data_IF_207061955900
#
_entry.id   IF_207061955900
#
_cell.length_a   1.000
_cell.length_b   1.000
_cell.length_c   1.000
_cell.angle_alpha   90.00
_cell.angle_beta   90.00
_cell.angle_gamma   90.00
#
_symmetry.space_group_name_H-M   'P 1'
#
loop_
_entity.id
_entity.type
_entity.pdbx_description
1 polymer ?
#
# COMPACT_ATOMS: atom_id res chain seq x y z
N UNK A 1 -17.64 4.61 21.23
CA UNK A 1 -17.85 5.13 19.89
C UNK A 1 -16.32 4.94 19.27
N UNK A 2 -15.88 6.10 19.38
CA UNK A 2 -14.79 6.04 19.19
C UNK A 2 -13.22 5.62 19.33
N UNK A 3 -13.05 4.26 20.41
CA UNK A 3 -12.16 3.65 20.58
C UNK A 3 -11.94 2.12 19.98
N UNK A 4 -13.69 2.05 19.10
CA UNK A 4 -14.03 0.77 18.15
C UNK A 4 -13.02 1.60 17.13
N UNK A 5 -13.62 2.96 16.35
CA UNK A 5 -13.40 3.00 15.24
C UNK A 5 -11.72 3.18 15.13
N UNK A 6 -11.26 3.74 16.20
CA UNK A 6 -9.82 3.32 16.87
C UNK A 6 -9.07 2.56 16.53
N UNK A 7 -9.60 1.55 17.14
CA UNK A 7 -8.92 -0.40 16.94
C UNK A 7 -9.40 -0.86 15.38
N UNK A 8 -10.15 -0.49 14.77
CA UNK A 8 -10.02 -0.75 13.32
C UNK A 8 -9.63 -0.13 12.29
N UNK A 9 -9.17 1.00 12.53
CA UNK A 9 -8.22 1.94 12.11
C UNK A 9 -6.85 1.61 12.39
N UNK A 10 -6.24 1.02 13.60
CA UNK A 10 -4.98 0.42 13.57
C UNK A 10 -4.38 -0.49 13.00
N UNK A 11 -5.97 -1.74 13.11
CA UNK A 11 -6.16 -3.09 12.48
C UNK A 11 -5.87 -3.12 10.64
N UNK A 12 -6.21 -1.94 10.41
CA UNK A 12 -6.39 -1.56 9.30
C UNK A 12 -4.87 -1.31 8.64
N UNK A 13 -4.23 -0.55 9.34
CA UNK A 13 -2.55 0.30 9.27
C UNK A 13 -1.58 -0.68 9.78
N UNK A 14 -2.10 -2.09 10.35
CA UNK A 14 -1.57 -3.58 10.62
C UNK A 14 -1.32 -4.27 9.37
N UNK A 15 -2.47 -4.68 8.87
CA UNK A 15 -3.14 -5.25 7.74
C UNK A 15 -2.13 -4.41 6.38
N UNK A 16 -2.19 -3.82 6.17
CA UNK A 16 -1.38 -2.65 5.19
C UNK A 16 -0.16 -2.90 5.39
N UNK A 17 0.49 -2.66 6.44
CA UNK A 17 1.90 -2.53 6.74
C UNK A 17 2.39 -3.59 6.38
N UNK A 18 1.51 -5.45 6.60
CA UNK A 18 2.22 -6.29 6.07
C UNK A 18 2.09 -6.70 4.31
N UNK A 19 1.07 -6.17 3.94
CA UNK A 19 0.87 -5.81 2.64
C UNK A 19 1.76 -5.05 1.72
N UNK A 20 2.22 -3.74 2.70
CA UNK A 20 3.54 -3.21 1.92
C UNK A 20 4.37 -4.02 1.87
N UNK A 21 4.84 -4.78 2.86
CA UNK A 21 6.33 -5.41 3.60
C UNK A 21 6.53 -6.28 2.01
N UNK A 22 5.24 -7.21 1.98
CA UNK A 22 5.24 -8.19 1.04
C UNK A 22 5.52 -7.42 -0.39
N UNK A 23 4.37 -6.78 -0.28
CA UNK A 23 4.86 -5.88 -2.09
C UNK A 23 6.38 -5.57 -2.07
N UNK A 24 6.70 -4.80 -1.05
CA UNK A 24 8.20 -4.30 -1.22
C UNK A 24 9.31 -5.31 -1.53
N UNK A 25 9.34 -6.58 -0.84
CA UNK A 25 10.12 -7.59 -0.66
C UNK A 25 10.29 -8.21 -1.79
N UNK A 26 8.76 -8.48 -2.49
CA UNK A 26 8.78 -9.17 -4.11
C UNK A 26 8.98 -8.01 -5.37
N UNK A 27 9.15 -6.90 -5.10
CA UNK A 27 9.25 -5.71 -6.10
C UNK A 27 10.84 -5.98 -5.95
N UNK A 28 11.76 -5.58 -4.67
CA UNK A 28 12.95 -6.05 -4.68
C UNK A 28 13.58 -7.46 -5.43
N UNK A 29 12.62 -8.08 -4.97
CA UNK A 29 13.61 -9.96 -5.41
C UNK A 29 13.20 -9.76 -7.08
N UNK A 30 12.32 -9.70 -7.81
CA UNK A 30 12.16 -9.16 -9.02
C UNK A 30 13.01 -9.24 -9.97
N UNK A 31 14.10 -8.12 -9.89
CA UNK A 31 15.06 -8.34 -10.83
C UNK A 31 16.11 -8.87 -10.17
N UNK A 32 16.00 -9.89 -9.28
CA UNK A 32 17.82 -10.77 -9.11
C UNK A 32 17.11 -12.33 -10.14
N UNK A 33 18.18 -11.78 -11.05
CA UNK A 33 17.78 -13.22 -11.74
C UNK A 33 17.97 -14.46 -11.12
N UNK A 34 18.55 -14.91 -9.87
CA UNK A 34 18.52 -16.28 -9.53
C UNK A 34 16.80 -16.72 -8.75
N UNK A 35 15.89 -15.26 -8.32
CA UNK A 35 14.95 -15.32 -7.98
C UNK A 35 13.92 -15.33 -9.57
N UNK A 36 14.06 -14.35 -10.72
CA UNK A 36 13.57 -14.55 -11.55
C UNK A 36 13.46 -15.75 -12.54
N UNK A 37 14.33 -16.32 -12.50
CA UNK A 37 14.72 -17.59 -13.14
C UNK A 37 14.04 -18.95 -12.37
N UNK A 38 13.58 -18.85 -10.80
CA UNK A 38 13.36 -20.36 -10.57
C UNK A 38 12.02 -19.80 -10.24
N UNK A 39 11.24 -18.74 -10.53
CA UNK A 39 10.13 -18.29 -10.96
C UNK A 39 9.36 -18.48 -12.20
N UNK A 40 9.84 -18.44 -12.95
CA UNK A 40 9.95 -18.24 -14.47
C UNK A 40 9.06 -17.22 -15.04
N UNK A 41 9.69 -16.41 -14.35
CA UNK A 41 9.46 -14.53 -14.71
C UNK A 41 10.76 -13.99 -15.66
N UNK A 42 10.40 -13.55 -16.61
CA UNK A 42 11.64 -12.66 -17.28
C UNK A 42 12.62 -11.97 -16.59
N UNK A 43 13.51 -11.16 -16.76
CA UNK A 43 14.12 -10.09 -16.16
C UNK A 43 13.63 -8.49 -16.63
N UNK A 44 12.64 -8.49 -15.28
CA UNK A 44 11.81 -7.41 -15.43
C UNK A 44 12.77 -5.91 -16.36
N UNK A 45 12.44 -5.24 -16.95
CA UNK A 45 13.21 -3.90 -16.97
C UNK A 45 12.13 -2.68 -17.07
N UNK A 46 12.57 -1.84 -16.53
CA UNK A 46 13.28 -0.81 -16.32
C UNK A 46 13.98 -1.26 -14.72
N UNK A 47 14.78 -2.32 -14.61
CA UNK A 47 14.59 -2.90 -12.96
C UNK A 47 14.81 -1.59 -12.03
N UNK A 48 15.55 -0.88 -11.88
CA UNK A 48 15.66 0.75 -10.84
C UNK A 48 14.21 1.12 -10.34
N UNK A 49 13.73 1.38 -11.36
CA UNK A 49 11.96 1.37 -10.93
C UNK A 49 11.17 0.70 -9.86
N UNK A 50 11.68 -0.69 -10.02
CA UNK A 50 10.91 -1.47 -8.88
C UNK A 50 11.72 -1.79 -7.86
N UNK A 51 12.94 -1.59 -7.94
CA UNK A 51 14.20 -1.30 -6.48
C UNK A 51 13.42 -0.33 -5.28
N UNK A 52 13.25 1.22 -6.72
CA UNK A 52 12.82 2.44 -6.03
C UNK A 52 11.42 2.04 -5.22
N UNK A 53 10.62 1.41 -6.35
CA UNK A 53 9.14 1.52 -5.40
C UNK A 53 9.15 0.05 -4.29
N UNK A 54 9.84 -0.67 -4.35
CA UNK A 54 10.09 -1.77 -3.44
C UNK A 54 10.65 -1.37 -1.79
N UNK A 55 11.80 -0.28 -2.14
CA UNK A 55 12.10 0.28 -1.00
C UNK A 55 11.16 1.30 -0.26
N UNK A 56 10.64 2.09 -1.47
CA UNK A 56 9.32 3.16 -0.55
C UNK A 56 8.05 2.39 0.29
N UNK A 57 7.87 0.92 -0.61
CA UNK A 57 7.13 0.16 0.23
C UNK A 57 6.97 -0.50 1.61
N UNK A 58 8.25 -1.01 1.52
CA UNK A 58 9.16 -0.80 2.76
C UNK A 58 9.22 0.13 3.88
N UNK A 59 9.66 0.94 3.74
CA UNK A 59 9.52 2.47 4.31
C UNK A 59 8.20 3.06 4.65
N UNK A 60 7.00 2.60 3.61
CA UNK A 60 5.28 2.45 4.22
C UNK A 60 5.20 1.71 4.92
N UNK A 61 5.66 0.44 4.93
CA UNK A 61 5.42 -0.52 6.03
C UNK A 61 5.67 -0.38 7.42
N UNK A 62 6.93 0.13 7.47
CA UNK A 62 7.62 0.39 8.75
C UNK A 62 6.49 1.65 9.35
N UNK A 63 6.03 2.64 8.65
CA UNK A 63 5.27 3.72 8.80
C UNK A 63 3.96 3.00 9.55
N UNK A 64 3.17 2.61 9.03
CA UNK A 64 2.45 1.99 8.96
C UNK A 64 2.18 0.56 10.14
N UNK A 65 3.09 0.11 10.33
CA UNK A 65 3.54 -1.13 11.77
C UNK A 65 3.46 -0.02 12.82
N UNK A 66 4.32 1.36 12.68
CA UNK A 66 4.57 1.99 13.75
C UNK A 66 3.11 2.97 14.64
N UNK A 67 2.26 3.08 13.15
CA UNK A 67 0.94 3.53 13.33
C UNK A 67 0.02 2.66 13.77
N UNK A 68 -0.18 1.58 13.72
CA UNK A 68 -1.21 0.42 14.39
C UNK A 68 -0.68 0.18 15.72
N UNK A 69 0.44 0.72 16.15
CA UNK A 69 0.87 1.00 17.92
C UNK A 69 -0.19 1.90 18.11
N UNK A 70 -0.60 2.87 17.85
CA UNK A 70 -1.26 4.03 17.92
C UNK A 70 -0.82 5.23 17.87
N UNK A 71 0.73 5.67 17.26
CA UNK A 71 1.19 6.72 16.88
C UNK A 71 0.76 7.39 15.65
N UNK A 72 0.18 8.72 15.72
CA UNK A 72 -0.01 9.42 14.49
C UNK A 72 -0.83 9.12 13.98
N UNK A 73 -1.79 7.70 14.34
CA UNK A 73 -2.70 7.19 13.24
C UNK A 73 -3.25 7.66 12.42
N UNK A 74 -4.22 8.89 12.56
CA UNK A 74 -5.04 9.39 11.69
C UNK A 74 -4.40 10.18 10.59
N UNK A 75 -3.06 10.83 10.69
CA UNK A 75 -1.91 11.87 9.88
C UNK A 75 -1.45 10.55 9.24
N UNK A 76 -1.30 9.32 9.88
CA UNK A 76 -0.25 8.39 8.87
C UNK A 76 -1.83 7.84 8.00
N UNK A 77 -2.87 7.05 8.33
CA UNK A 77 -3.87 7.00 7.80
C UNK A 77 -4.85 7.71 6.54
N UNK A 78 -4.17 9.03 6.61
CA UNK A 78 -4.59 9.90 5.55
C UNK A 78 -3.25 9.98 4.64
N UNK A 79 -1.78 9.28 4.99
CA UNK A 79 -1.13 9.79 4.02
C UNK A 79 -1.14 8.22 3.28
N UNK A 80 -1.27 7.62 3.81
CA UNK A 80 -1.65 6.02 3.59
C UNK A 80 -2.79 6.20 2.49
N UNK A 81 -3.84 6.44 2.56
CA UNK A 81 -4.90 6.30 1.74
C UNK A 81 -4.33 7.42 0.27
N UNK A 82 -3.51 8.60 0.58
CA UNK A 82 -2.80 8.64 -0.52
C UNK A 82 -1.54 8.32 -1.46
N UNK A 83 -0.79 7.74 -0.69
CA UNK A 83 0.22 6.79 -1.25
C UNK A 83 -0.64 5.84 -1.85
N UNK A 84 -1.57 4.80 -0.94
CA UNK A 84 -1.96 4.03 -1.95
C UNK A 84 -2.67 4.44 -3.54
N UNK A 85 -3.25 5.31 -3.08
CA UNK A 85 -4.12 6.02 -4.29
C UNK A 85 -2.92 6.14 -5.13
N UNK A 86 -2.00 6.93 -5.27
CA UNK A 86 -1.00 6.94 -6.22
C UNK A 86 0.01 5.67 -6.28
N UNK A 87 -0.09 4.81 -5.89
CA UNK A 87 0.55 3.60 -6.24
C UNK A 87 -0.13 2.89 -7.30
N UNK A 88 -1.91 3.02 -7.35
CA UNK A 88 -2.43 2.85 -8.21
C UNK A 88 -1.98 3.28 -9.60
N UNK A 89 -2.05 4.82 -9.59
CA UNK A 89 -1.95 5.13 -10.62
C UNK A 89 -0.22 4.96 -11.49
N UNK A 90 1.17 4.73 -10.23
CA UNK A 90 1.99 4.61 -10.90
C UNK A 90 1.96 3.16 -11.48
N UNK A 91 1.29 2.03 -10.37
CA UNK A 91 0.88 0.83 -11.16
C UNK A 91 0.42 0.66 -12.97
N UNK A 92 -0.41 1.68 -13.35
CA UNK A 92 -1.44 1.65 -14.05
C UNK A 92 -0.73 2.48 -15.18
N UNK A 93 0.36 3.41 -14.79
CA UNK A 93 1.28 3.78 -15.95
C UNK A 93 2.31 2.97 -16.26
N UNK A 94 3.08 2.15 -15.44
CA UNK A 94 3.67 1.45 -15.76
C UNK A 94 2.86 0.00 -16.66
N UNK A 95 2.43 -0.40 -16.41
CA UNK A 95 1.51 -1.31 -17.63
C UNK A 95 1.41 -0.35 -18.75
N UNK A 96 0.44 0.68 -18.80
CA UNK A 96 0.63 1.47 -20.29
C UNK A 96 1.45 1.79 -21.25
N UNK A 97 2.92 2.01 -20.18
CA UNK A 97 4.17 2.67 -20.54
C UNK A 97 5.35 1.62 -21.11
N UNK A 98 5.32 0.65 -20.58
CA UNK A 98 6.11 -0.63 -20.48
C UNK A 98 5.77 -1.57 -21.24
N UNK A 99 6.33 -2.16 -22.06
CA UNK A 99 5.88 -4.03 -22.79
C UNK A 99 6.59 -4.87 -21.93
N UNK A 100 5.60 -4.78 -20.65
CA UNK A 100 5.88 -5.98 -19.61
C UNK A 100 5.33 -7.45 -20.17
N UNK A 101 5.92 -8.67 -19.40
CA UNK A 101 5.64 -9.63 -19.67
C UNK A 101 4.08 -9.85 -18.54
N UNK A 102 2.92 -10.65 -19.49
CA UNK A 102 1.78 -11.00 -19.07
C UNK A 102 1.42 -11.56 -17.55
N UNK A 103 2.52 -12.24 -17.16
CA UNK A 103 2.62 -12.39 -15.68
C UNK A 103 3.01 -11.41 -14.88
N UNK A 104 3.64 -10.27 -15.35
CA UNK A 104 4.06 -8.87 -14.58
C UNK A 104 3.28 -8.44 -14.15
N UNK A 105 2.39 -8.02 -15.75
CA UNK A 105 1.20 -7.18 -15.73
C UNK A 105 -0.16 -7.74 -14.96
N UNK A 106 -0.16 -8.80 -14.93
CA UNK A 106 -1.29 -9.49 -13.70
C UNK A 106 -0.89 -9.21 -12.28
N UNK A 107 0.68 -9.27 -11.90
CA UNK A 107 0.72 -9.17 -10.89
C UNK A 107 0.77 -7.62 -10.37
N UNK A 108 1.08 -6.80 -11.19
CA UNK A 108 0.89 -5.25 -11.24
C UNK A 108 -0.62 -4.90 -10.80
N UNK A 109 -1.22 -5.08 -11.39
CA UNK A 109 -2.53 -5.21 -11.93
C UNK A 109 -3.52 -5.87 -10.30
N UNK A 110 -2.84 -7.17 -10.12
CA UNK A 110 -3.39 -7.44 -9.05
C UNK A 110 -2.90 -6.50 -7.61
N UNK A 111 -2.13 -6.34 -7.70
CA UNK A 111 -1.21 -5.52 -6.80
C UNK A 111 -1.77 -3.79 -6.93
N UNK A 112 -2.37 -3.53 -7.61
CA UNK A 112 -2.66 -1.89 -7.64
C UNK A 112 -4.37 -2.44 -7.25
N UNK A 113 -5.14 -3.52 -7.45
CA UNK A 113 -6.32 -3.64 -6.97
C UNK A 113 -6.73 -3.41 -5.57
N UNK A 114 -5.26 -4.28 -4.82
CA UNK A 114 -5.20 -4.64 -3.75
C UNK A 114 -4.99 -3.09 -2.87
N UNK A 115 -4.10 -2.26 -3.70
CA UNK A 115 -3.81 -1.14 -3.16
C UNK A 115 -4.88 -0.09 -3.25
N UNK A 116 -5.53 0.06 -3.81
CA UNK A 116 -6.96 0.63 -4.13
C UNK A 116 -7.74 0.52 -3.29
N UNK A 117 -8.02 -0.62 -2.81
CA UNK A 117 -8.66 -1.47 -1.26
C UNK A 117 -8.78 -0.39 -0.40
N UNK A 118 -7.40 -0.69 -0.29
CA UNK A 118 -7.15 -0.13 1.18
C UNK A 118 -6.85 1.01 1.30
N UNK A 119 -7.07 1.84 -0.40
CA UNK A 119 -7.09 3.66 -0.36
C UNK A 119 -8.12 3.80 0.16
N UNK A 120 -9.05 3.10 -0.43
CA UNK A 120 -10.46 3.24 -0.31
C UNK A 120 -11.32 3.35 0.91
N UNK A 121 -10.70 1.98 1.75
CA UNK A 121 -10.92 1.59 3.51
C UNK A 121 -9.64 2.76 4.80
N UNK A 122 -8.91 3.21 4.36
CA UNK A 122 -8.20 4.09 4.68
C UNK A 122 -9.10 5.71 4.79
N UNK A 123 -9.75 6.24 3.63
CA UNK A 123 -10.47 7.10 3.12
C UNK A 123 -11.43 6.97 4.07
N UNK A 124 -12.25 5.66 4.05
CA UNK A 124 -13.35 5.38 4.76
C UNK A 124 -13.57 5.65 6.13
N UNK A 125 -12.43 5.22 6.74
CA UNK A 125 -12.01 4.42 8.54
C UNK A 125 -11.65 6.30 8.91
N UNK A 126 -10.36 7.21 8.19
CA UNK A 126 -10.21 8.12 8.49
C UNK A 126 -11.58 9.13 8.37
N UNK A 127 -12.71 8.61 7.48
CA UNK A 127 -13.82 10.12 7.66
C UNK A 127 -14.82 9.50 8.99
N UNK A 128 -14.81 7.98 9.20
CA UNK A 128 -15.76 7.82 10.54
C UNK A 128 -15.29 8.32 11.21
N UNK A 129 -13.36 8.32 11.18
CA UNK A 129 -12.51 8.53 13.19
C UNK A 129 -13.14 10.03 13.22
N UNK A 130 -13.19 11.18 12.31
CA UNK A 130 -13.45 12.28 12.45
C UNK A 130 -14.59 12.25 12.68
N UNK A 131 -15.56 11.64 11.98
CA UNK A 131 -17.29 12.25 12.64
C UNK A 131 -17.40 11.61 14.21
N UNK A 132 -16.91 11.01 14.51
CA UNK A 132 -16.80 10.49 15.54
C UNK A 132 -16.28 11.63 16.58
N UNK A 133 -15.36 12.27 16.50
CA UNK A 133 -14.39 13.33 17.14
C UNK A 133 -15.09 14.76 16.92
N UNK A 134 -16.51 14.76 16.10
CA UNK A 134 -16.97 16.13 16.09
C UNK A 134 -17.78 16.25 17.50
N UNK A 135 -17.66 17.48 18.44
CA UNK A 135 -18.51 17.96 19.25
C UNK A 135 -19.86 17.86 18.85
N UNK A 136 -20.71 16.93 19.68
CA UNK A 136 -21.84 16.85 19.91
C UNK A 136 -22.75 18.47 19.93
N UNK A 137 -22.60 18.86 18.91
CA UNK A 137 -23.74 20.78 18.90
C UNK A 137 -24.93 19.80 19.39
N UNK A 138 -24.63 20.72 20.68
CA UNK A 138 -26.28 20.69 21.78
C UNK A 138 -27.35 21.28 21.35
N UNK A 139 -28.32 20.62 20.68
CA UNK A 139 -29.81 21.04 20.65
C UNK A 139 -30.52 20.96 21.64
#
# INVERSE_FOLDING_TARGET
>A
MSERNGAAMRLLMGADAVWDGLLGLALLLLPVAAVSDAVGFPAVRPWPVYCALGVAMLAMALVLARAARGIDTAAVCKLAALGNAAGVVVAVVLVLVFALPAAVTVALLVAAFVTAVFAALEAAALSAFLASAAPSGRA
#
